data_IF_424764078903
#
_entry.id   IF_424764078903
#
_cell.length_a   1.000
_cell.length_b   1.000
_cell.length_c   1.000
_cell.angle_alpha   90.00
_cell.angle_beta   90.00
_cell.angle_gamma   90.00
#
_symmetry.space_group_name_H-M   'P 1'
#
loop_
_entity.id
_entity.type
_entity.pdbx_description
1 polymer ?
#
# COMPACT_ATOMS: atom_id res chain seq x y z
N UNK A 1 23.97 24.53 13.31
CA UNK A 1 23.37 23.40 13.59
C UNK A 1 21.82 22.81 13.35
N UNK A 2 20.88 23.91 13.43
CA UNK A 2 19.21 23.89 12.99
C UNK A 2 18.70 23.18 11.44
N UNK A 3 19.60 23.75 10.50
CA UNK A 3 19.81 23.02 9.10
C UNK A 3 20.09 21.47 8.95
N UNK A 4 20.88 20.65 9.74
CA UNK A 4 21.05 19.44 9.17
C UNK A 4 19.72 18.61 9.28
N UNK A 5 18.85 18.37 10.10
CA UNK A 5 17.46 17.80 10.46
C UNK A 5 16.43 18.04 9.39
N UNK A 6 16.38 19.74 8.85
CA UNK A 6 15.70 19.89 7.93
C UNK A 6 15.81 19.50 6.70
N UNK A 7 17.42 19.61 6.11
CA UNK A 7 17.79 19.01 5.18
C UNK A 7 17.83 17.30 5.04
N UNK A 8 17.98 16.64 5.77
CA UNK A 8 17.73 15.07 6.04
C UNK A 8 16.84 14.63 6.01
N UNK A 9 15.73 15.36 6.32
CA UNK A 9 14.18 14.91 6.30
C UNK A 9 13.34 15.60 4.86
N UNK A 10 14.13 16.55 4.33
CA UNK A 10 14.38 17.00 2.72
C UNK A 10 14.45 15.99 1.88
N UNK A 11 15.87 15.04 1.92
CA UNK A 11 16.35 14.00 1.16
C UNK A 11 15.30 13.01 1.42
N UNK A 12 15.08 12.08 2.89
CA UNK A 12 14.19 11.36 3.31
C UNK A 12 12.65 11.53 2.36
N UNK A 13 12.14 12.88 2.50
CA UNK A 13 10.96 12.89 1.79
C UNK A 13 11.04 12.67 0.09
N UNK A 14 12.01 13.35 -0.08
CA UNK A 14 12.36 13.02 -1.85
C UNK A 14 12.77 11.29 -2.08
N UNK A 15 13.01 10.94 -1.49
CA UNK A 15 13.76 9.31 -1.88
C UNK A 15 12.02 8.88 -1.35
N UNK A 16 11.47 8.96 -0.56
CA UNK A 16 10.15 8.49 -0.39
C UNK A 16 9.09 8.92 -1.47
N UNK A 17 8.80 10.16 -2.48
CA UNK A 17 8.16 10.50 -3.52
C UNK A 17 8.92 10.00 -4.59
N UNK A 18 10.24 9.58 -5.21
CA UNK A 18 10.56 8.88 -6.06
C UNK A 18 10.41 7.09 -5.62
N UNK A 19 10.08 6.86 -4.66
CA UNK A 19 9.48 5.19 -4.66
C UNK A 19 8.35 5.27 -5.06
N UNK A 20 7.26 6.90 -4.79
CA UNK A 20 5.81 6.54 -5.06
C UNK A 20 6.05 6.58 -6.73
N UNK A 21 6.85 7.19 -7.33
CA UNK A 21 6.82 7.36 -8.77
C UNK A 21 7.46 6.25 -9.05
N UNK A 22 8.05 5.49 -8.94
CA UNK A 22 8.41 4.42 -9.82
C UNK A 22 7.35 2.76 -9.69
N UNK A 23 6.33 2.89 -8.53
CA UNK A 23 4.87 2.40 -8.74
C UNK A 23 4.22 2.89 -9.53
N UNK A 24 4.00 4.35 -9.34
CA UNK A 24 3.07 4.84 -10.54
C UNK A 24 3.39 5.01 -11.58
N UNK A 25 4.31 4.77 -12.17
CA UNK A 25 5.21 3.86 -13.54
C UNK A 25 4.81 2.85 -13.95
N UNK A 26 4.74 2.20 -12.89
CA UNK A 26 4.41 0.52 -13.89
C UNK A 26 3.19 0.24 -13.36
N UNK A 27 2.38 0.88 -13.03
CA UNK A 27 0.81 1.25 -12.92
C UNK A 27 0.62 1.33 -14.11
N UNK A 28 0.94 2.91 -14.36
CA UNK A 28 0.75 3.17 -16.05
C UNK A 28 0.85 2.34 -17.28
N UNK A 29 2.05 1.69 -17.15
CA UNK A 29 2.57 0.31 -18.34
C UNK A 29 1.24 -0.59 -18.06
N UNK A 30 0.79 -0.76 -17.08
CA UNK A 30 -0.05 -2.14 -16.70
C UNK A 30 -1.69 -1.57 -17.05
N UNK A 31 -1.84 0.08 -17.52
CA UNK A 31 -3.26 0.49 -17.50
C UNK A 31 -4.16 0.75 -16.76
N UNK A 32 -3.74 0.13 -15.26
CA UNK A 32 -4.43 0.24 -13.93
C UNK A 32 -4.18 1.45 -13.23
N UNK A 33 -4.86 2.06 -12.29
CA UNK A 33 -4.61 2.86 -11.53
C UNK A 33 -3.34 2.77 -10.45
N UNK A 34 -2.94 3.70 -10.01
CA UNK A 34 -2.42 3.22 -8.27
C UNK A 34 -2.92 2.63 -7.60
N UNK A 35 -4.49 2.93 -7.11
CA UNK A 35 -4.79 1.75 -5.88
C UNK A 35 -5.57 0.47 -6.62
N UNK A 36 -5.55 0.13 -7.64
CA UNK A 36 -5.59 -0.80 -8.41
C UNK A 36 -4.52 -1.76 -8.26
N UNK A 37 -3.46 -1.05 -8.24
CA UNK A 37 -1.97 -1.55 -8.92
C UNK A 37 -1.86 -1.73 -6.92
N UNK A 38 -1.87 -1.51 -5.85
CA UNK A 38 -1.57 -1.34 -4.44
C UNK A 38 -2.97 -2.95 -4.44
N UNK A 39 -3.73 -2.80 -4.91
CA UNK A 39 -4.59 -3.72 -4.66
C UNK A 39 -4.08 -5.47 -4.93
N UNK A 40 -3.75 -5.47 -6.26
CA UNK A 40 -3.52 -6.40 -6.84
C UNK A 40 -1.79 -7.02 -6.01
N UNK A 41 -1.43 -5.92 -5.76
CA UNK A 41 0.25 -5.95 -5.33
C UNK A 41 0.22 -6.78 -3.73
N UNK A 42 -0.75 -6.36 -2.95
CA UNK A 42 -1.00 -7.07 -1.76
C UNK A 42 -1.28 -8.59 -1.94
N UNK A 43 -2.44 -8.94 -3.13
CA UNK A 43 -2.73 -10.34 -3.39
C UNK A 43 -1.49 -11.23 -3.31
N UNK A 44 0.16 -10.56 -4.09
CA UNK A 44 1.23 -11.20 -3.60
C UNK A 44 1.87 -11.06 -2.56
N UNK A 45 2.00 -10.65 -1.66
CA UNK A 45 2.15 -10.87 -0.37
C UNK A 45 1.15 -11.74 0.82
N UNK A 46 -0.22 -12.08 0.44
CA UNK A 46 -1.11 -12.14 1.46
C UNK A 46 -1.81 -13.53 0.74
N UNK A 47 -1.69 -14.50 1.29
CA UNK A 47 -2.76 -15.65 1.02
C UNK A 47 -3.92 -16.09 1.53
N UNK A 48 -4.43 -14.85 2.37
CA UNK A 48 -5.81 -14.71 2.82
C UNK A 48 -7.01 -13.92 1.89
N UNK A 49 -7.68 -14.31 2.30
CA UNK A 49 -9.13 -13.85 1.07
C UNK A 49 -9.64 -12.57 1.89
N UNK A 50 -9.78 -11.74 1.20
CA UNK A 50 -10.17 -10.00 1.94
C UNK A 50 -11.30 -9.28 1.24
N UNK A 51 -12.09 -9.33 2.21
CA UNK A 51 -13.44 -7.79 2.08
C UNK A 51 -12.97 -6.69 1.60
N UNK A 52 -13.90 -5.86 1.03
CA UNK A 52 -13.65 -4.50 0.53
C UNK A 52 -13.34 -3.51 1.57
N UNK A 53 -13.99 -3.92 3.26
CA UNK A 53 -13.23 -3.49 4.44
C UNK A 53 -11.74 -3.70 4.71
N UNK A 54 -11.69 -5.03 4.89
CA UNK A 54 -10.64 -5.35 5.42
C UNK A 54 -9.15 -5.26 4.13
N UNK A 55 -9.31 -4.83 2.99
CA UNK A 55 -8.18 -3.80 2.17
C UNK A 55 -8.41 -2.34 2.34
N UNK A 56 -9.44 -1.94 2.64
CA UNK A 56 -9.12 -0.71 3.05
C UNK A 56 -8.19 -0.54 4.54
N UNK A 57 -8.44 -1.55 5.40
CA UNK A 57 -7.66 -1.27 6.61
C UNK A 57 -6.29 -1.49 6.34
N UNK A 58 -6.18 -2.53 5.70
CA UNK A 58 -4.57 -3.39 5.12
C UNK A 58 -3.63 -2.58 4.79
N UNK A 59 -4.47 -2.06 3.85
CA UNK A 59 -3.97 -0.93 2.56
C UNK A 59 -3.52 0.61 3.55
N UNK A 60 -4.67 1.02 4.59
CA UNK A 60 -4.83 2.45 4.53
C UNK A 60 -5.20 2.93 3.81
N UNK A 61 -6.33 2.70 2.91
CA UNK A 61 -6.92 3.60 1.61
C UNK A 61 -7.84 3.56 2.18
N UNK A 62 -8.95 5.19 2.05
CA UNK A 62 -10.49 4.88 2.17
C UNK A 62 -11.48 3.99 1.63
N UNK A 63 -12.19 3.52 2.37
CA UNK A 63 -13.20 2.25 1.90
C UNK A 63 -13.76 2.74 0.60
N UNK A 64 -13.89 3.87 0.17
CA UNK A 64 -14.52 4.37 -1.08
C UNK A 64 -13.62 4.38 -2.37
N UNK A 65 -12.59 4.36 -1.85
CA UNK A 65 -11.66 4.39 -3.01
C UNK A 65 -10.81 3.03 -3.27
N UNK A 66 -11.37 2.28 -2.02
CA UNK A 66 -11.26 0.83 -2.63
C UNK A 66 -12.09 0.48 -3.27
N UNK A 67 -13.26 0.04 -2.74
CA UNK A 67 -14.64 0.40 -3.61
C UNK A 67 -14.70 0.46 -5.21
N UNK A 68 -13.99 2.16 -5.38
CA UNK A 68 -14.06 2.69 -7.01
C UNK A 68 -12.81 1.60 -7.65
N UNK A 69 -11.96 1.18 -7.16
CA UNK A 69 -10.85 0.48 -7.87
C UNK A 69 -11.39 -1.16 -7.92
N UNK A 70 -11.59 -1.45 -6.78
CA UNK A 70 -12.51 -3.40 -7.01
C UNK A 70 -13.33 -3.06 -8.54
N UNK A 71 -14.18 -2.13 -7.99
CA UNK A 71 -15.10 -2.07 -9.15
C UNK A 71 -14.72 -1.83 -11.01
N UNK A 72 -13.84 -0.97 -10.85
CA UNK A 72 -13.33 -0.76 -12.26
C UNK A 72 -12.09 -2.13 -12.60
N UNK A 73 -11.65 -3.10 -11.74
CA UNK A 73 -10.93 -4.30 -11.33
C UNK A 73 -12.07 -4.99 -12.26
N UNK A 74 -13.23 -4.99 -11.56
CA UNK A 74 -14.27 -6.20 -12.08
C UNK A 74 -14.42 -5.81 -13.27
N UNK A 75 -14.75 -4.30 -13.92
CA UNK A 75 -15.11 -4.18 -15.25
C UNK A 75 -14.10 -4.31 -16.22
N UNK A 76 -12.95 -4.33 -15.68
CA UNK A 76 -11.54 -4.77 -16.25
C UNK A 76 -11.28 -6.74 -16.36
N UNK A 77 -12.19 -7.62 -15.89
CA UNK A 77 -12.10 -8.67 -15.75
C UNK A 77 -10.92 -9.47 -14.70
N UNK A 78 -10.46 -8.73 -13.92
CA UNK A 78 -9.10 -9.20 -13.06
C UNK A 78 -10.04 -9.54 -11.62
N UNK A 79 -10.93 -9.07 -11.26
CA UNK A 79 -11.54 -9.60 -9.74
C UNK A 79 -13.08 -9.85 -10.36
N UNK A 80 -13.73 -10.51 -9.49
CA UNK A 80 -14.87 -10.80 -8.96
C UNK A 80 -15.49 -10.91 -7.07
N UNK A 81 -16.93 -10.68 -6.85
CA UNK A 81 -17.01 -10.64 -5.91
C UNK A 81 -18.22 -12.07 -5.55
N UNK A 82 -17.28 -12.82 -4.28
CA UNK A 82 -17.92 -14.35 -4.05
C UNK A 82 -18.41 -13.65 -2.98
N UNK A 83 -19.94 -14.16 -2.64
CA UNK A 83 -20.34 -14.39 -1.42
C UNK A 83 -20.26 -15.91 -0.55
N UNK A 84 -20.15 -15.46 0.51
CA UNK A 84 -19.18 -16.59 1.34
C UNK A 84 -20.43 -16.52 3.03
N UNK A 85 -20.99 -17.46 3.29
CA UNK A 85 -21.30 -17.53 4.62
C UNK A 85 -20.72 -17.51 5.52
N UNK A 86 -19.35 -17.70 5.34
CA UNK A 86 -18.14 -17.40 6.76
C UNK A 86 -17.92 -15.85 6.92
N UNK A 87 -17.98 -15.12 6.31
CA UNK A 87 -18.18 -13.88 6.29
C UNK A 87 -19.17 -12.96 7.09
N UNK A 88 -18.96 -12.44 8.09
CA UNK A 88 -20.25 -11.62 9.08
C UNK A 88 -19.87 -10.39 7.77
N UNK A 89 -20.99 -10.07 7.16
CA UNK A 89 -20.93 -8.72 6.28
C UNK A 89 -20.50 -8.56 5.32
N UNK A 90 -19.78 -8.82 4.12
CA UNK A 90 -18.89 -8.81 3.04
C UNK A 90 -18.80 -9.90 2.13
N UNK A 91 -18.81 -9.92 1.12
CA UNK A 91 -18.33 -10.36 -0.30
C UNK A 91 -16.82 -9.95 -0.52
N UNK A 92 -16.39 -11.68 -0.70
CA UNK A 92 -14.85 -11.78 -0.79
C UNK A 92 -14.31 -11.33 -2.06
N UNK A 93 -13.23 -11.11 -2.54
CA UNK A 93 -12.78 -10.59 -3.73
C UNK A 93 -11.50 -11.75 -3.68
N UNK A 94 -12.09 -12.33 -5.61
CA UNK A 94 -11.34 -12.95 -5.63
C UNK A 94 -11.05 -13.12 -7.04
N UNK A 95 -9.79 -13.24 -7.68
CA UNK A 95 -8.95 -13.09 -8.75
C UNK A 95 -10.11 -14.14 -10.17
N UNK A 96 -10.42 -13.24 -11.12
CA UNK A 96 -10.40 -14.08 -12.26
C UNK A 96 -9.12 -14.91 -12.64
N UNK A 97 -8.92 -15.67 -13.73
CA UNK A 97 -8.21 -16.40 -14.06
C UNK A 97 -7.07 -15.68 -15.04
N UNK A 98 -7.98 -14.39 -15.98
CA UNK A 98 -6.96 -13.45 -16.08
C UNK A 98 -6.59 -12.79 -15.11
N UNK A 99 -7.41 -12.06 -14.22
CA UNK A 99 -6.49 -11.72 -12.49
C UNK A 99 -5.11 -12.33 -12.23
N UNK A 100 -5.39 -13.27 -12.06
CA UNK A 100 -3.99 -14.00 -11.54
C UNK A 100 -3.42 -14.25 -12.83
N UNK A 101 -3.26 -14.37 -13.62
CA UNK A 101 -2.10 -14.23 -14.42
C UNK A 101 -1.44 -12.97 -14.77
N UNK A 102 -2.41 -11.68 -14.50
CA UNK A 102 -2.02 -10.05 -14.90
C UNK A 102 -1.01 -10.54 -12.98
N UNK A 103 -1.63 -10.55 -12.15
CA UNK A 103 -0.57 -10.79 -10.87
C UNK A 103 0.86 -11.32 -10.78
N UNK A 104 0.38 -12.65 -11.43
CA UNK A 104 1.18 -13.21 -11.84
C UNK A 104 2.88 -12.94 -12.68
N UNK A 105 2.57 -12.60 -13.96
CA UNK A 105 3.07 -11.97 -14.71
C UNK A 105 3.66 -11.01 -15.43
N UNK A 106 2.76 -10.05 -14.31
CA UNK A 106 3.36 -8.59 -14.35
C UNK A 106 3.37 -7.69 -12.81
N UNK A 107 2.97 -7.61 -11.60
CA UNK A 107 2.93 -7.82 -10.61
C UNK A 107 3.87 -8.50 -9.74
N UNK A 108 3.29 -9.69 -9.56
CA UNK A 108 4.88 -10.85 -8.70
C UNK A 108 6.53 -10.43 -8.88
N UNK A 109 6.25 -10.22 -10.08
CA UNK A 109 7.62 -9.86 -10.29
C UNK A 109 8.44 -8.29 -9.93
N UNK A 110 7.70 -7.49 -9.59
CA UNK A 110 7.76 -6.48 -8.90
C UNK A 110 8.57 -6.62 -7.83
N UNK A 111 7.02 -6.92 -7.05
CA UNK A 111 7.52 -7.47 -5.72
C UNK A 111 9.00 -8.22 -5.49
N UNK A 112 9.05 -9.37 -6.84
CA UNK A 112 10.72 -9.89 -6.86
C UNK A 112 11.73 -9.21 -6.88
N UNK A 113 11.35 -8.33 -7.52
CA UNK A 113 12.51 -7.12 -7.29
C UNK A 113 12.75 -6.15 -6.64
N UNK A 114 11.94 -5.94 -6.08
CA UNK A 114 11.90 -5.05 -4.55
C UNK A 114 12.89 -6.37 -3.17
N UNK A 115 12.37 -7.43 -3.30
CA UNK A 115 12.73 -8.27 -2.38
C UNK A 115 14.87 -8.74 -3.10
N UNK A 116 14.36 -8.23 -4.51
CA UNK A 116 16.12 -8.61 -4.21
C UNK A 116 16.90 -6.95 -4.19
N UNK A 117 16.26 -5.86 -4.68
CA UNK A 117 16.63 -4.71 -3.91
C UNK A 117 16.89 -4.79 -2.38
N UNK A 118 16.04 -5.27 -1.73
CA UNK A 118 16.32 -5.18 0.07
C UNK A 118 17.55 -6.13 0.11
N UNK A 119 17.66 -7.48 -0.36
CA UNK A 119 18.03 -7.99 0.19
C UNK A 119 19.84 -7.82 -0.39
N UNK A 120 20.02 -7.10 -0.65
CA UNK A 120 21.56 -6.46 -1.57
C UNK A 120 22.16 -5.62 0.03
N UNK A 121 21.07 -5.57 0.59
CA UNK A 121 21.39 -4.68 2.29
C UNK A 121 21.72 -5.86 2.75
N UNK A 122 22.97 -5.64 3.91
CA UNK A 122 23.25 -6.31 5.05
C UNK A 122 22.09 -6.55 6.27
N UNK A 123 21.77 -7.78 6.83
CA UNK A 123 21.35 -7.60 7.90
C UNK A 123 21.16 -6.59 8.85
N UNK A 124 22.38 -6.03 9.58
CA UNK A 124 22.26 -5.33 10.17
C UNK A 124 21.72 -4.20 9.59
N UNK A 125 22.10 -4.12 8.20
CA UNK A 125 21.12 -2.14 7.24
C UNK A 125 19.61 -2.86 7.30
N UNK A 126 19.17 -3.74 6.91
CA UNK A 126 17.91 -4.18 6.56
C UNK A 126 17.05 -4.07 8.39
N UNK A 127 17.94 -4.62 9.32
CA UNK A 127 17.42 -4.54 10.84
C UNK A 127 17.38 -3.38 11.21
N UNK A 128 18.07 -2.53 10.53
CA UNK A 128 18.42 -0.77 11.37
C UNK A 128 17.39 -0.35 10.20
N UNK A 129 17.24 -0.45 9.12
CA UNK A 129 16.41 -0.03 8.13
C UNK A 129 14.53 -0.22 8.76
N UNK A 130 14.56 -1.34 9.15
CA UNK A 130 13.01 -1.69 10.14
C UNK A 130 12.71 -0.91 11.37
N UNK A 131 13.60 -0.93 12.16
CA UNK A 131 13.77 -0.30 13.11
C UNK A 131 13.72 1.11 13.32
N UNK A 132 14.31 1.93 12.44
CA UNK A 132 14.29 3.43 12.56
C UNK A 132 13.16 3.62 11.45
N UNK A 133 12.51 2.94 10.38
CA UNK A 133 11.03 2.81 9.70
C UNK A 133 10.33 2.97 10.88
N UNK A 134 9.83 2.23 11.75
CA UNK A 134 8.96 1.98 12.84
C UNK A 134 8.86 2.84 14.16
N UNK A 135 10.04 3.11 14.53
CA UNK A 135 10.40 4.56 15.41
C UNK A 135 9.75 5.68 14.78
N UNK A 136 10.44 6.13 13.62
CA UNK A 136 10.05 7.43 13.11
C UNK A 136 8.47 7.57 12.71
N UNK A 137 7.94 6.48 12.77
CA UNK A 137 6.22 6.15 12.47
C UNK A 137 5.39 6.58 13.43
N UNK A 138 5.95 5.69 14.95
CA UNK A 138 5.35 5.85 16.11
C UNK A 138 5.43 7.55 16.59
N UNK A 139 6.57 8.04 16.10
CA UNK A 139 6.87 9.81 16.23
C UNK A 139 6.13 10.50 15.63
N UNK A 140 5.79 10.23 14.13
CA UNK A 140 4.72 11.00 13.09
C UNK A 140 3.26 10.77 14.04
N UNK A 141 3.20 9.63 14.56
CA UNK A 141 1.31 9.42 15.03
C UNK A 141 1.48 10.58 15.90
N UNK A 142 2.37 10.30 17.14
CA UNK A 142 2.41 11.01 18.22
C UNK A 142 2.35 12.41 17.95
N UNK A 143 2.86 13.03 16.86
CA UNK A 143 2.58 14.13 16.73
C UNK A 143 1.49 15.11 15.57
N UNK A 144 1.03 13.86 14.79
CA UNK A 144 -0.20 14.32 14.36
C UNK A 144 -1.18 14.36 14.82
N UNK A 145 -1.02 13.31 15.64
CA UNK A 145 -2.31 13.03 16.70
C UNK A 145 -2.58 13.98 17.78
N UNK A 146 -1.48 14.44 18.04
CA UNK A 146 -1.61 16.38 18.95
C UNK A 146 -2.46 17.43 18.29
N UNK A 147 -1.76 17.20 16.86
CA UNK A 147 -1.95 18.51 16.00
C UNK A 147 -3.57 18.27 15.52
N UNK A 148 -3.98 16.89 15.03
CA UNK A 148 -5.54 16.72 14.73
C UNK A 148 -6.20 16.75 16.26
N UNK A 149 -5.58 16.92 17.70
CA UNK A 149 -6.27 17.36 18.52
C UNK A 149 -6.86 18.58 18.98
N UNK A 150 -5.92 19.34 17.92
CA UNK A 150 -5.76 20.80 18.27
C UNK A 150 -6.54 21.28 17.49
N UNK A 151 -6.67 21.04 15.88
CA UNK A 151 -7.62 21.74 15.25
C UNK A 151 -8.80 21.26 15.63
N UNK A 152 -9.10 20.21 16.29
CA UNK A 152 -10.96 19.60 16.16
C UNK A 152 -10.96 20.87 17.82
N UNK A 153 -10.41 21.43 18.67
CA UNK A 153 -10.69 22.37 19.51
C UNK A 153 -10.80 23.33 19.51
N UNK A 154 -9.96 23.95 17.79
CA UNK A 154 -10.30 25.36 17.64
C UNK A 154 -11.11 25.33 16.75
N UNK A 155 -11.86 24.40 16.55
CA UNK A 155 -13.16 24.13 15.00
C UNK A 155 -14.57 24.61 16.58
N UNK A 156 -14.64 24.89 17.74
CA UNK A 156 -15.59 24.78 18.25
C UNK A 156 -15.98 26.10 19.40
#
# INVERSE_FOLDING_TARGET
>A
MKNNVEEQFAILYRIAKQKDELYRSIAVQLGISDTEFSVLYYFCYSKKRFTQNELSEQLSIPEQTINSAITSLIKKGYVYLEETTAAHNGKMIRLTEAGAALRQNKIAPVLSREINAFSRLTEEERNNLISLSQIHHLFLLKEFNGFLESIRSDAK
#
